data_IF_788433083803
#
_entry.id   IF_788433083803
#
_cell.length_a   1.000
_cell.length_b   1.000
_cell.length_c   1.000
_cell.angle_alpha   90.00
_cell.angle_beta   90.00
_cell.angle_gamma   90.00
#
_symmetry.space_group_name_H-M   'P 1'
#
loop_
_entity.id
_entity.type
_entity.pdbx_description
1 polymer ?
#
# COMPACT_ATOMS: atom_id res chain seq x y z
N UNK A 1 -28.38 -22.79 -12.96
CA UNK A 1 -28.26 -21.17 -13.81
C UNK A 1 -27.87 -20.39 -12.74
N UNK A 2 -26.83 -19.73 -12.37
CA UNK A 2 -26.24 -18.70 -11.37
C UNK A 2 -26.95 -18.04 -11.06
N UNK A 3 -27.10 -17.12 -9.94
CA UNK A 3 -27.94 -15.87 -9.57
C UNK A 3 -27.48 -14.33 -9.99
N UNK A 4 -25.92 -14.74 -10.69
CA UNK A 4 -25.50 -13.60 -11.14
C UNK A 4 -24.39 -13.46 -12.41
N UNK A 5 -24.48 -12.64 -12.92
CA UNK A 5 -23.22 -12.67 -14.10
C UNK A 5 -21.88 -12.16 -13.25
N UNK A 6 -21.98 -11.49 -12.15
CA UNK A 6 -20.05 -10.78 -11.64
C UNK A 6 -20.57 -10.85 -10.78
N UNK A 7 -19.80 -11.39 -9.35
CA UNK A 7 -19.52 -11.14 -8.03
C UNK A 7 -18.52 -10.64 -7.94
N UNK A 8 -18.52 -9.60 -6.86
CA UNK A 8 -17.61 -8.58 -6.43
C UNK A 8 -16.77 -9.01 -4.64
N UNK A 9 -15.84 -9.63 -4.62
CA UNK A 9 -15.48 -9.50 -3.47
C UNK A 9 -14.02 -8.48 -3.56
N UNK A 10 -13.61 -8.03 -2.03
CA UNK A 10 -13.48 -7.19 -1.91
C UNK A 10 -12.64 -7.64 -0.64
N UNK A 11 -10.91 -7.52 -0.74
CA UNK A 11 -10.22 -7.54 0.43
C UNK A 11 -8.90 -7.31 0.34
N UNK A 12 -7.59 -7.35 1.28
CA UNK A 12 -6.39 -6.77 1.50
C UNK A 12 -5.88 -8.67 0.95
N UNK A 13 -6.22 -9.62 1.59
CA UNK A 13 -5.48 -11.05 1.44
C UNK A 13 -3.91 -10.88 1.97
N UNK A 14 -3.94 -10.14 3.06
CA UNK A 14 -2.03 -10.40 3.59
C UNK A 14 -2.69 -11.20 4.92
N UNK A 15 -2.20 -12.77 5.23
CA UNK A 15 -2.23 -13.26 3.54
C UNK A 15 -3.99 -13.46 3.26
N UNK A 16 -3.89 -14.43 2.13
CA UNK A 16 -4.83 -15.43 1.74
C UNK A 16 -4.94 -16.47 2.54
N UNK A 17 -5.79 -16.00 3.55
CA UNK A 17 -6.61 -17.64 4.88
C UNK A 17 -8.02 -18.07 4.26
N UNK A 18 -8.28 -18.86 4.97
CA UNK A 18 -9.09 -20.21 4.94
C UNK A 18 -10.69 -19.39 4.70
N UNK A 19 -10.46 -18.54 5.49
CA UNK A 19 -11.88 -17.43 5.74
C UNK A 19 -12.55 -17.18 4.13
N UNK A 20 -11.11 -16.31 3.64
CA UNK A 20 -11.54 -15.41 1.99
C UNK A 20 -11.74 -16.88 1.17
N UNK A 21 -10.82 -17.98 1.41
CA UNK A 21 -11.01 -18.82 0.55
C UNK A 21 -12.72 -19.47 0.01
N UNK A 22 -13.12 -19.51 1.37
CA UNK A 22 -14.82 -19.90 1.56
C UNK A 22 -15.91 -18.71 1.26
N UNK A 23 -15.41 -18.00 1.52
CA UNK A 23 -15.93 -16.49 0.75
C UNK A 23 -16.08 -16.67 -0.99
N UNK A 24 -14.69 -16.93 -1.40
CA UNK A 24 -14.29 -17.35 -2.66
C UNK A 24 -15.35 -18.07 -3.68
N UNK A 25 -15.08 -19.38 -2.80
CA UNK A 25 -15.64 -20.75 -3.30
C UNK A 25 -16.91 -20.47 -2.98
N UNK A 26 -18.06 -19.70 -1.91
CA UNK A 26 -19.57 -20.03 -2.22
C UNK A 26 -19.93 -18.68 -3.11
N UNK A 27 -18.90 -17.76 -2.92
CA UNK A 27 -19.52 -16.73 -4.36
C UNK A 27 -19.33 -17.54 -5.82
N UNK A 28 -18.60 -18.27 -5.92
CA UNK A 28 -18.59 -18.60 -7.31
C UNK A 28 -19.29 -19.93 -7.62
N UNK A 29 -20.22 -20.30 -6.70
CA UNK A 29 -21.26 -20.99 -6.44
C UNK A 29 -22.85 -20.09 -7.03
N UNK A 30 -22.79 -18.85 -6.84
CA UNK A 30 -23.71 -17.79 -7.11
C UNK A 30 -23.72 -17.33 -8.02
N UNK A 31 -22.19 -17.14 -9.03
CA UNK A 31 -21.80 -15.83 -10.24
C UNK A 31 -21.03 -16.38 -11.09
N UNK A 32 -21.40 -16.11 -12.51
CA UNK A 32 -20.65 -16.43 -13.62
C UNK A 32 -19.50 -16.23 -13.33
N UNK A 33 -18.52 -14.98 -12.88
CA UNK A 33 -17.35 -14.58 -13.24
C UNK A 33 -17.29 -13.59 -11.83
N UNK A 34 -16.61 -13.81 -10.58
CA UNK A 34 -16.08 -13.11 -8.98
C UNK A 34 -14.88 -12.34 -9.58
N UNK A 35 -15.35 -11.66 -9.82
CA UNK A 35 -13.94 -10.46 -9.70
C UNK A 35 -13.65 -10.05 -8.13
N UNK A 36 -12.27 -10.14 -8.09
CA UNK A 36 -11.67 -10.29 -6.60
C UNK A 36 -11.07 -8.67 -6.78
N UNK A 37 -11.14 -7.91 -5.39
CA UNK A 37 -10.64 -6.46 -5.93
C UNK A 37 -9.82 -6.90 -4.53
N UNK A 38 -8.25 -6.75 -4.78
CA UNK A 38 -7.32 -6.20 -4.10
C UNK A 38 -6.66 -5.10 -3.34
N UNK A 39 -7.01 -4.72 -2.18
CA UNK A 39 -7.19 -3.55 -1.47
C UNK A 39 -5.34 -3.33 -1.24
N UNK A 40 -4.89 -2.31 -1.06
CA UNK A 40 -3.79 -1.90 -0.92
C UNK A 40 -2.51 -2.74 -2.14
N UNK A 41 -2.59 -2.36 -3.20
CA UNK A 41 -2.45 -3.42 -4.10
C UNK A 41 -0.80 -2.65 -4.38
N UNK A 42 -0.45 -1.24 -4.69
CA UNK A 42 0.80 -0.51 -4.53
C UNK A 42 1.48 0.18 -3.50
N UNK A 43 0.98 -0.47 -2.28
CA UNK A 43 1.56 0.30 -1.22
C UNK A 43 3.25 -0.58 -1.09
N UNK A 44 4.65 -0.17 -1.16
CA UNK A 44 5.85 -0.62 -0.57
C UNK A 44 5.00 -1.79 0.94
N UNK A 45 6.02 -2.49 0.80
CA UNK A 45 5.81 -3.73 1.90
C UNK A 45 6.21 -3.39 3.27
N UNK A 46 5.37 -3.47 4.00
CA UNK A 46 5.20 -2.89 5.39
C UNK A 46 4.64 -4.19 6.35
N UNK A 47 4.95 -4.17 8.05
CA UNK A 47 4.57 -5.36 8.57
C UNK A 47 2.76 -5.09 8.63
N UNK A 48 2.06 -4.39 7.96
CA UNK A 48 0.42 -4.75 7.74
C UNK A 48 0.10 -5.06 6.39
N UNK A 49 0.76 -4.53 5.22
CA UNK A 49 0.84 -5.21 4.24
C UNK A 49 2.35 -5.88 3.54
N UNK A 50 2.82 -6.77 3.90
CA UNK A 50 3.88 -7.71 3.73
C UNK A 50 3.86 -7.83 2.20
N UNK A 51 2.51 -9.07 1.31
CA UNK A 51 2.90 -9.21 0.48
C UNK A 51 2.02 -8.23 -0.73
N UNK A 52 2.89 -7.88 -1.74
CA UNK A 52 2.71 -7.21 -3.07
C UNK A 52 1.49 -8.19 -3.81
N UNK A 53 1.13 -6.89 -4.71
CA UNK A 53 -0.11 -7.37 -5.45
C UNK A 53 0.10 -8.70 -6.52
N UNK A 54 1.33 -8.74 -6.72
CA UNK A 54 2.02 -10.33 -7.39
C UNK A 54 2.18 -11.39 -6.45
N UNK A 55 2.98 -11.12 -5.18
CA UNK A 55 2.68 -11.93 -4.26
C UNK A 55 1.55 -12.63 -4.19
N UNK A 56 0.51 -12.02 -3.23
CA UNK A 56 -1.40 -12.32 -3.45
C UNK A 56 -1.40 -12.86 -4.49
N UNK A 57 -1.34 -12.46 -5.95
CA UNK A 57 -1.83 -13.64 -7.05
C UNK A 57 -1.27 -14.54 -7.16
N UNK A 58 -0.10 -14.90 -6.77
CA UNK A 58 0.92 -16.18 -6.61
C UNK A 58 0.05 -17.25 -5.54
N UNK A 59 -0.39 -16.24 -4.22
CA UNK A 59 -1.27 -17.01 -3.41
C UNK A 59 -2.15 -17.74 -4.51
N UNK A 60 -3.30 -16.90 -4.80
CA UNK A 60 -4.48 -17.11 -5.44
C UNK A 60 -4.15 -17.95 -6.41
N UNK A 61 -3.43 -17.90 -7.38
CA UNK A 61 -2.90 -19.05 -8.43
C UNK A 61 -2.51 -20.48 -7.67
N UNK A 62 -2.18 -20.85 -6.57
CA UNK A 62 -2.00 -21.89 -5.94
C UNK A 62 -3.58 -22.40 -5.59
N UNK A 63 -4.32 -21.88 -5.05
CA UNK A 63 -5.74 -21.84 -4.94
C UNK A 63 -6.60 -22.47 -6.20
N UNK A 64 -6.97 -21.60 -7.16
CA UNK A 64 -7.70 -20.94 -7.88
C UNK A 64 -7.74 -21.01 -9.57
N UNK A 65 -6.38 -21.71 -9.26
CA UNK A 65 -5.30 -21.77 -10.95
C UNK A 65 -6.22 -22.00 -11.76
N UNK A 66 -7.50 -22.67 -11.80
CA UNK A 66 -8.46 -23.54 -12.95
C UNK A 66 -9.65 -22.00 -13.11
N UNK A 67 -9.96 -21.09 -12.19
CA UNK A 67 -10.91 -20.30 -12.12
C UNK A 67 -10.12 -19.21 -12.88
N UNK A 68 -8.79 -18.81 -12.70
CA UNK A 68 -8.41 -17.57 -12.82
C UNK A 68 -7.90 -18.10 -14.49
N UNK A 69 -7.46 -19.11 -15.05
CA UNK A 69 -7.15 -19.81 -16.24
C UNK A 69 -8.37 -19.72 -16.67
N UNK A 70 -9.75 -19.94 -16.43
CA UNK A 70 -10.76 -19.83 -17.46
C UNK A 70 -11.55 -18.80 -17.57
N UNK A 71 -11.66 -17.60 -16.74
CA UNK A 71 -11.87 -16.02 -16.56
C UNK A 71 -12.71 -16.42 -15.31
N UNK A 72 -13.23 -17.81 -14.58
CA UNK A 72 -14.02 -17.52 -13.95
C UNK A 72 -14.06 -17.05 -12.70
N UNK A 73 -12.43 -16.49 -11.78
CA UNK A 73 -12.09 -15.81 -11.62
C UNK A 73 -11.30 -14.45 -11.84
N UNK A 74 -11.18 -13.49 -11.50
CA UNK A 74 -10.37 -12.07 -12.20
C UNK A 74 -9.83 -11.61 -10.85
N UNK A 75 -8.71 -11.03 -10.75
CA UNK A 75 -8.09 -10.17 -9.72
C UNK A 75 -7.53 -8.63 -10.48
N UNK A 76 -8.31 -7.69 -9.17
CA UNK A 76 -8.24 -6.56 -9.82
C UNK A 76 -7.50 -5.93 -8.55
N UNK A 77 -5.87 -5.66 -9.12
CA UNK A 77 -5.22 -4.47 -7.95
C UNK A 77 -6.60 -3.03 -7.77
N UNK A 78 -6.50 -2.87 -6.29
CA UNK A 78 -6.92 -1.56 -5.76
C UNK A 78 -6.50 -0.63 -4.98
N UNK A 79 -6.10 0.97 -5.24
CA UNK A 79 -5.24 2.12 -5.31
C UNK A 79 -5.94 2.37 -3.43
N UNK A 80 -4.61 2.48 -2.55
CA UNK A 80 -5.61 3.04 -1.58
C UNK A 80 -5.50 5.29 -1.66
N UNK A 81 -6.94 5.42 -0.95
CA UNK A 81 -6.73 7.01 -1.27
C UNK A 81 -7.42 7.25 -0.09
N UNK A 82 -6.67 8.41 0.46
CA UNK A 82 -6.69 9.48 1.71
C UNK A 82 -8.34 9.44 1.59
N UNK A 83 -9.34 10.18 0.47
CA UNK A 83 -10.84 9.86 0.60
C UNK A 83 -11.38 8.96 0.13
N UNK A 84 -12.68 7.99 0.97
CA UNK A 84 -13.78 7.19 0.14
C UNK A 84 -14.54 7.45 -0.85
N UNK A 85 -14.15 8.92 -0.83
CA UNK A 85 -15.07 8.96 -2.51
C UNK A 85 -14.08 8.30 -3.76
N UNK A 86 -12.94 8.96 -3.57
CA UNK A 86 -11.56 8.43 -4.90
C UNK A 86 -11.35 7.23 -4.53
N UNK A 87 -12.20 6.34 -3.10
CA UNK A 87 -11.44 5.21 -3.23
C UNK A 87 -12.29 4.49 -4.24
N UNK A 88 -13.64 5.15 -3.65
CA UNK A 88 -14.86 4.37 -4.66
C UNK A 88 -15.27 4.09 -6.04
N UNK A 89 -14.54 5.43 -6.53
CA UNK A 89 -14.32 5.79 -7.49
C UNK A 89 -13.27 5.18 -8.58
N UNK A 90 -12.28 5.17 -8.00
CA UNK A 90 -11.16 3.72 -8.18
C UNK A 90 -11.90 2.60 -8.40
N UNK A 91 -12.49 1.88 -7.43
CA UNK A 91 -12.79 0.32 -7.71
C UNK A 91 -13.79 0.41 -8.44
N UNK A 92 -14.96 1.22 -8.40
CA UNK A 92 -15.81 1.17 -9.47
C UNK A 92 -14.91 1.16 -10.47
N UNK A 93 -14.28 1.95 -11.38
CA UNK A 93 -13.49 1.97 -12.27
C UNK A 93 -12.82 0.56 -12.63
N UNK A 94 -12.22 0.36 -11.95
CA UNK A 94 -11.11 -0.90 -12.00
C UNK A 94 -12.29 -2.30 -12.18
N UNK A 95 -13.43 -2.55 -11.11
CA UNK A 95 -14.08 -3.18 -11.96
C UNK A 95 -15.24 -3.15 -13.12
N UNK A 96 -15.44 -2.30 -13.41
CA UNK A 96 -15.99 -1.38 -15.28
C UNK A 96 -15.31 -2.12 -15.79
N UNK A 97 -13.43 -1.52 -15.55
CA UNK A 97 -13.14 -1.86 -16.85
C UNK A 97 -12.56 -3.75 -17.03
N UNK A 98 -12.49 -4.11 -15.91
CA UNK A 98 -12.60 -6.00 -15.45
C UNK A 98 -13.99 -6.47 -16.26
N UNK A 99 -14.99 -6.37 -15.92
CA UNK A 99 -16.31 -6.47 -16.60
C UNK A 99 -16.21 -6.66 -18.06
N UNK A 100 -15.85 -5.26 -18.55
CA UNK A 100 -15.88 -4.86 -19.86
C UNK A 100 -14.93 -6.01 -20.77
N UNK A 101 -13.79 -5.47 -19.79
CA UNK A 101 -12.57 -6.23 -20.78
C UNK A 101 -13.32 -7.83 -20.91
N UNK A 102 -13.45 -8.50 -20.26
CA UNK A 102 -14.01 -9.69 -20.03
C UNK A 102 -15.49 -10.29 -20.85
N UNK A 103 -16.02 -9.91 -20.78
CA UNK A 103 -17.57 -9.53 -21.73
C UNK A 103 -17.24 -9.29 -22.75
N UNK A 104 -16.43 -8.44 -23.26
CA UNK A 104 -15.62 -7.93 -24.89
C UNK A 104 -14.85 -9.36 -25.60
N UNK A 105 -14.55 -10.41 -25.02
CA UNK A 105 -13.69 -11.23 -25.17
C UNK A 105 -13.70 -12.05 -26.59
N UNK A 106 -15.42 -12.02 -26.80
CA UNK A 106 -16.22 -12.50 -28.14
C UNK A 106 -16.39 -11.64 -29.64
N UNK A 107 -16.20 -10.22 -28.89
CA UNK A 107 -16.15 -9.48 -30.27
C UNK A 107 -17.44 -8.55 -30.66
N UNK A 108 -18.17 -8.48 -29.58
CA UNK A 108 -19.20 -7.99 -29.14
C UNK A 108 -18.68 -6.75 -28.09
N UNK A 109 -18.54 -5.39 -28.65
CA UNK A 109 -18.37 -4.30 -27.60
C UNK A 109 -18.90 -3.58 -26.82
N UNK A 110 -18.90 -3.74 -25.91
CA UNK A 110 -20.36 -3.69 -25.13
C UNK A 110 -19.77 -2.40 -24.38
N UNK A 111 -20.35 -1.38 -24.05
CA UNK A 111 -20.02 0.10 -23.37
C UNK A 111 -20.47 0.48 -22.16
N UNK A 112 -21.25 -0.32 -21.40
CA UNK A 112 -21.75 -0.20 -20.03
C UNK A 112 -21.91 -1.47 -19.57
N UNK A 113 -22.29 -1.44 -18.12
CA UNK A 113 -22.38 -3.18 -17.25
C UNK A 113 -23.72 -2.82 -16.69
N UNK A 114 -24.76 -2.07 -17.16
CA UNK A 114 -26.31 -2.00 -16.75
C UNK A 114 -26.86 -3.42 -17.25
N UNK A 115 -26.41 -4.29 -17.76
CA UNK A 115 -27.31 -5.73 -18.28
C UNK A 115 -26.53 -5.90 -17.54
N UNK A 116 -25.71 -6.42 -17.08
CA UNK A 116 -25.14 -6.96 -16.15
C UNK A 116 -26.23 -6.86 -14.71
N UNK A 117 -26.01 -7.89 -14.32
CA UNK A 117 -26.67 -8.33 -12.64
C UNK A 117 -25.38 -8.71 -11.99
N UNK A 118 -24.84 -7.74 -11.11
CA UNK A 118 -23.87 -7.81 -10.53
C UNK A 118 -24.13 -7.67 -8.79
N UNK A 119 -23.26 -8.32 -8.36
CA UNK A 119 -23.35 -8.57 -6.69
C UNK A 119 -22.11 -8.37 -5.49
N UNK A 120 -21.95 -7.66 -4.51
CA UNK A 120 -21.35 -7.64 -3.77
C UNK A 120 -21.17 -9.23 -3.19
N UNK A 121 -20.20 -10.07 -2.85
CA UNK A 121 -20.18 -11.15 -1.97
C UNK A 121 -19.55 -10.66 -0.58
N UNK A 122 -19.92 -11.46 0.62
CA UNK A 122 -19.31 -10.65 1.68
C UNK A 122 -19.89 -11.50 2.72
N UNK A 123 -19.49 -11.58 3.86
CA UNK A 123 -19.29 -12.01 4.79
C UNK A 123 -20.05 -11.58 6.18
N UNK A 124 -20.94 -12.03 7.45
CA UNK A 124 -21.65 -11.21 8.09
C UNK A 124 -22.33 -10.07 7.73
N UNK A 125 -22.92 -9.33 9.28
CA UNK A 125 -23.75 -8.67 8.74
C UNK A 125 -23.59 -7.24 8.45
N UNK A 126 -22.42 -7.15 9.52
CA UNK A 126 -21.43 -6.09 9.67
C UNK A 126 -20.73 -5.61 8.56
N UNK A 127 -19.91 -6.37 8.21
CA UNK A 127 -18.93 -6.03 6.83
C UNK A 127 -19.55 -5.27 5.25
N UNK A 128 -20.98 -6.19 5.52
CA UNK A 128 -21.78 -6.02 4.55
C UNK A 128 -22.08 -4.55 4.25
N UNK A 129 -22.67 -4.12 5.15
CA UNK A 129 -22.90 -3.00 5.51
C UNK A 129 -22.42 -2.08 4.51
N UNK A 130 -21.47 -1.30 5.04
CA UNK A 130 -19.95 -0.65 4.51
C UNK A 130 -20.20 -0.56 3.07
N UNK A 131 -19.92 -1.43 2.56
CA UNK A 131 -19.55 -1.79 1.26
C UNK A 131 -21.49 -1.62 0.01
N UNK A 132 -22.18 -2.14 1.04
CA UNK A 132 -23.44 -2.12 0.23
C UNK A 132 -24.07 -0.30 0.35
N UNK A 133 -23.72 0.41 1.15
CA UNK A 133 -23.94 1.52 1.56
C UNK A 133 -23.03 2.49 0.47
N UNK A 134 -22.17 1.86 0.44
CA UNK A 134 -20.50 2.59 -0.79
C UNK A 134 -21.33 2.16 -1.99
N UNK A 135 -22.20 1.37 -2.08
CA UNK A 135 -22.28 1.47 -3.58
C UNK A 135 -23.92 0.02 -3.47
N UNK A 136 -25.32 1.00 -3.69
CA UNK A 136 -26.22 0.51 -3.46
C UNK A 136 -26.94 0.48 -4.75
N UNK A 137 -25.95 0.62 -5.92
CA UNK A 137 -26.20 -0.40 -7.65
C UNK A 137 -25.98 -1.62 -7.43
N UNK A 138 -25.48 -2.26 -6.67
CA UNK A 138 -24.73 -3.61 -6.61
C UNK A 138 -25.93 -4.35 -5.59
N UNK A 139 -26.37 -5.82 -6.11
CA UNK A 139 -26.77 -6.71 -5.29
C UNK A 139 -25.81 -7.15 -4.19
N UNK A 140 -26.67 -7.91 -2.99
CA UNK A 140 -25.69 -8.77 -2.29
C UNK A 140 -25.77 -9.95 -2.43
N UNK A 141 -24.44 -10.76 -1.89
CA UNK A 141 -24.43 -12.13 -1.84
C UNK A 141 -23.75 -12.56 -0.17
N UNK A 142 -24.35 -12.98 0.02
CA UNK A 142 -24.50 -13.44 1.91
C UNK A 142 -23.66 -14.86 1.72
N UNK A 143 -22.70 -15.04 2.07
CA UNK A 143 -21.89 -16.25 2.24
C UNK A 143 -21.74 -16.50 3.36
N UNK A 144 -22.64 -17.64 4.00
CA UNK A 144 -22.76 -18.42 5.23
C UNK A 144 -21.03 -18.89 5.54
N UNK A 145 -20.14 -18.41 6.43
CA UNK A 145 -18.63 -19.42 6.54
C UNK A 145 -18.60 -20.19 8.02
N UNK A 146 -18.00 -20.95 7.66
CA UNK A 146 -18.20 -22.74 9.43
C UNK A 146 -16.48 -22.04 9.25
N UNK A 147 -15.84 -21.31 9.35
CA UNK A 147 -14.54 -21.17 9.91
C UNK A 147 -15.04 -20.22 10.88
N UNK A 148 -14.61 -19.85 11.86
CA UNK A 148 -14.41 -19.35 13.32
C UNK A 148 -13.74 -17.50 13.14
N UNK A 149 -13.75 -16.85 13.83
CA UNK A 149 -13.11 -15.43 13.69
C UNK A 149 -11.75 -15.80 13.33
N UNK A 150 -11.15 -16.14 12.34
CA UNK A 150 -9.93 -15.96 11.59
C UNK A 150 -9.74 -14.09 11.43
N UNK A 151 -8.52 -13.94 11.72
CA UNK A 151 -7.95 -12.64 11.72
C UNK A 151 -7.03 -12.39 10.96
N UNK A 152 -6.43 -11.75 9.85
CA UNK A 152 -5.46 -11.92 9.29
C UNK A 152 -4.40 -10.84 9.73
N UNK A 153 -4.12 -9.63 11.20
CA UNK A 153 -3.51 -9.26 11.96
C UNK A 153 -3.22 -10.17 12.66
N UNK A 154 -3.56 -11.32 13.76
CA UNK A 154 -3.26 -12.20 14.15
C UNK A 154 -2.19 -13.27 13.40
N UNK A 155 -2.29 -13.34 12.20
CA UNK A 155 -2.01 -14.42 11.53
C UNK A 155 -0.29 -13.97 11.36
N UNK A 156 -0.54 -12.07 10.64
CA UNK A 156 0.61 -11.93 10.35
C UNK A 156 1.36 -11.34 11.78
N UNK A 157 0.94 -11.38 13.25
CA UNK A 157 1.56 -10.99 14.46
C UNK A 157 2.12 -12.43 14.71
N UNK A 158 1.58 -13.39 14.77
CA UNK A 158 2.16 -14.73 14.75
C UNK A 158 3.03 -14.99 13.34
N UNK A 159 3.10 -15.02 12.38
CA UNK A 159 3.78 -14.96 11.04
C UNK A 159 5.35 -14.22 11.10
N UNK A 160 5.06 -12.82 11.25
CA UNK A 160 6.40 -11.93 11.29
C UNK A 160 7.18 -11.58 12.53
N UNK A 161 7.66 -13.32 12.46
CA UNK A 161 8.98 -13.18 13.93
C UNK A 161 9.83 -13.75 13.26
N UNK A 162 10.96 -13.83 14.33
CA UNK A 162 11.90 -14.31 14.30
C UNK A 162 12.47 -15.88 14.14
N UNK A 163 11.10 -16.92 14.98
CA UNK A 163 10.73 -17.64 14.88
C UNK A 163 9.37 -17.67 14.17
N UNK A 164 9.20 -17.95 13.31
CA UNK A 164 7.55 -17.51 12.58
C UNK A 164 7.07 -18.89 12.90
N UNK A 165 5.89 -18.47 13.56
CA UNK A 165 4.56 -19.23 13.63
C UNK A 165 3.94 -19.66 12.63
N UNK A 166 3.56 -21.05 11.83
CA UNK A 166 3.43 -21.03 10.34
C UNK A 166 1.48 -21.12 10.81
N UNK A 167 0.75 -20.53 10.01
CA UNK A 167 -0.32 -20.34 10.44
C UNK A 167 -1.21 -21.92 9.92
N UNK A 168 -0.79 -23.38 10.22
CA UNK A 168 -1.26 -23.93 9.29
C UNK A 168 -2.90 -24.53 10.11
N UNK A 169 -3.66 -23.77 10.97
CA UNK A 169 -5.22 -24.22 11.10
C UNK A 169 -5.82 -23.06 10.53
N UNK A 170 -4.85 -21.75 9.74
CA UNK A 170 -5.94 -20.29 9.44
C UNK A 170 -5.60 -20.35 7.77
N UNK A 171 -4.42 -20.91 7.47
CA UNK A 171 -4.23 -21.25 6.24
C UNK A 171 -4.32 -22.28 5.17
N UNK A 172 -4.15 -22.80 4.18
CA UNK A 172 -4.41 -24.06 3.42
C UNK A 172 -3.27 -24.04 3.33
N UNK A 173 -2.71 -25.30 2.92
CA UNK A 173 -1.37 -26.26 2.94
C UNK A 173 -0.30 -25.22 1.52
N UNK A 174 -0.82 -25.30 0.59
CA UNK A 174 -0.25 -24.14 -0.70
C UNK A 174 0.12 -23.12 -0.01
N UNK A 175 -0.61 -21.91 0.68
CA UNK A 175 -0.56 -21.27 0.86
C UNK A 175 0.28 -21.08 1.83
N UNK A 176 0.11 -21.75 3.09
CA UNK A 176 1.29 -22.44 4.11
C UNK A 176 3.02 -22.67 3.49
N UNK A 177 3.18 -22.95 2.41
CA UNK A 177 3.87 -23.35 1.84
C UNK A 177 4.78 -22.42 1.43
N UNK A 178 3.92 -21.37 1.02
CA UNK A 178 4.37 -20.40 0.05
C UNK A 178 4.72 -19.43 0.82
N UNK A 179 4.36 -19.65 2.44
CA UNK A 179 4.71 -18.39 3.47
C UNK A 179 6.28 -19.14 4.16
N UNK A 180 5.98 -20.23 3.88
CA UNK A 180 7.78 -21.04 3.88
C UNK A 180 8.51 -20.57 3.49
N UNK A 181 8.06 -20.40 2.19
CA UNK A 181 9.47 -19.70 0.84
C UNK A 181 9.69 -18.55 1.37
N UNK A 182 8.87 -17.66 1.51
CA UNK A 182 9.01 -15.81 1.94
C UNK A 182 9.41 -15.81 3.05
N UNK A 183 9.71 -16.88 4.20
CA UNK A 183 10.15 -16.54 5.33
C UNK A 183 11.61 -16.39 5.12
N UNK A 184 12.16 -17.33 3.67
CA UNK A 184 13.65 -17.60 3.48
C UNK A 184 14.24 -16.08 2.82
N UNK A 185 13.00 -15.34 2.63
CA UNK A 185 13.78 -14.06 1.71
C UNK A 185 14.15 -12.89 2.51
N UNK A 186 15.30 -12.01 1.56
CA UNK A 186 16.10 -10.47 2.63
C UNK A 186 14.25 -9.99 3.13
N UNK A 187 13.13 -9.41 2.29
CA UNK A 187 12.57 -9.07 2.46
C UNK A 187 11.55 -9.58 3.79
N UNK A 188 11.51 -10.62 3.91
CA UNK A 188 10.57 -11.17 5.09
C UNK A 188 11.53 -10.68 6.37
N UNK A 189 13.13 -10.86 6.21
CA UNK A 189 13.71 -10.10 7.42
C UNK A 189 13.64 -9.31 7.79
N UNK A 190 13.32 -7.83 6.62
CA UNK A 190 13.57 -6.21 6.80
C UNK A 190 12.24 -6.13 7.45
N UNK A 191 11.31 -6.83 7.15
CA UNK A 191 9.64 -6.49 7.84
C UNK A 191 9.89 -7.29 9.32
N UNK A 192 10.49 -8.06 9.73
CA UNK A 192 10.67 -8.74 11.23
C UNK A 192 11.64 -8.06 11.93
N UNK A 193 12.64 -7.07 11.66
CA UNK A 193 13.20 -6.09 12.28
C UNK A 193 12.25 -4.80 12.07
N UNK A 194 11.62 -4.45 11.11
CA UNK A 194 10.77 -3.19 11.37
C UNK A 194 9.71 -3.59 12.45
N UNK A 195 9.42 -4.32 12.33
CA UNK A 195 7.96 -5.32 13.43
C UNK A 195 8.70 -4.99 15.14
N UNK A 196 9.46 -5.34 15.11
CA UNK A 196 10.91 -5.40 16.00
C UNK A 196 10.78 -4.30 16.62
N UNK A 197 11.30 -3.18 15.65
CA UNK A 197 11.48 -1.46 16.16
C UNK A 197 10.31 -0.90 16.47
N UNK A 198 9.25 -1.27 15.63
CA UNK A 198 8.09 -0.86 16.46
C UNK A 198 7.80 -1.07 18.02
N UNK A 199 8.11 -2.08 18.42
CA UNK A 199 7.27 -2.87 19.82
C UNK A 199 8.48 -1.97 20.84
N UNK A 200 10.11 -1.70 20.14
CA UNK A 200 10.74 -1.13 20.92
C UNK A 200 10.70 0.53 20.75
N UNK A 201 10.24 1.28 20.06
CA UNK A 201 9.90 2.61 19.44
C UNK A 201 8.73 3.06 20.83
N UNK A 202 7.47 2.05 20.63
CA UNK A 202 6.49 2.25 21.63
C UNK A 202 6.87 2.18 22.75
N UNK A 203 7.29 1.18 23.32
CA UNK A 203 7.82 1.20 24.68
C UNK A 203 8.68 2.06 25.43
N UNK A 204 9.50 2.91 23.87
CA UNK A 204 10.93 4.16 24.60
C UNK A 204 10.05 5.21 24.67
N UNK A 205 8.98 5.29 23.54
CA UNK A 205 8.56 6.62 23.36
C UNK A 205 7.03 6.98 23.20
N UNK A 206 6.25 5.76 23.38
CA UNK A 206 4.75 5.91 23.75
C UNK A 206 3.85 5.55 22.25
N UNK A 207 3.21 6.17 21.70
CA UNK A 207 2.23 6.53 20.50
C UNK A 207 2.05 7.88 19.66
N UNK A 208 3.19 8.77 20.39
CA UNK A 208 3.36 10.33 19.37
C UNK A 208 2.27 11.34 20.26
N UNK A 209 1.82 12.58 20.03
CA UNK A 209 2.74 12.79 18.82
C UNK A 209 4.09 13.01 18.29
N UNK A 210 4.75 12.82 17.76
CA UNK A 210 5.99 13.07 17.27
C UNK A 210 6.24 13.90 16.02
N UNK A 211 7.39 14.99 16.19
CA UNK A 211 7.62 15.97 14.91
C UNK A 211 8.60 15.78 14.10
N UNK A 212 8.04 15.84 12.70
CA UNK A 212 9.15 15.28 11.89
C UNK A 212 9.51 16.60 10.78
N UNK A 213 10.40 16.21 9.72
CA UNK A 213 10.39 17.70 9.51
C UNK A 213 11.44 16.52 7.66
N UNK A 214 10.91 17.18 6.52
CA UNK A 214 11.79 16.56 5.09
C UNK A 214 11.63 17.49 4.01
N UNK A 215 12.28 17.42 3.08
CA UNK A 215 12.72 18.21 2.19
C UNK A 215 12.43 17.38 0.96
N UNK A 216 11.57 18.08 0.11
CA UNK A 216 11.37 18.04 -1.55
C UNK A 216 12.18 19.19 -2.05
N UNK A 217 13.30 18.22 -2.95
CA UNK A 217 13.94 19.46 -4.13
C UNK A 217 13.71 18.99 -5.20
N UNK A 218 13.22 19.99 -5.96
CA UNK A 218 12.73 19.96 -7.54
C UNK A 218 14.06 20.42 -8.16
N UNK A 219 14.82 20.53 -9.08
CA UNK A 219 15.66 20.46 -10.16
C UNK A 219 15.73 19.86 -11.68
N UNK A 220 15.48 20.27 -12.42
CA UNK A 220 15.36 19.82 -13.68
C UNK A 220 14.58 18.82 -13.90
N UNK A 221 13.29 19.29 -13.74
CA UNK A 221 11.85 18.05 -13.48
C UNK A 221 12.60 16.85 -12.99
N UNK A 222 13.27 16.93 -11.71
CA UNK A 222 13.89 15.71 -11.06
C UNK A 222 13.56 15.72 -9.42
N UNK A 223 13.54 14.78 -8.70
CA UNK A 223 13.35 15.37 -7.62
C UNK A 223 14.72 14.41 -6.71
N UNK A 224 14.87 14.98 -5.79
CA UNK A 224 16.10 14.41 -5.05
C UNK A 224 15.66 13.28 -3.85
N UNK A 225 15.71 12.29 -3.69
CA UNK A 225 15.15 10.86 -2.85
C UNK A 225 16.47 10.31 -2.41
N UNK A 226 16.34 9.77 -0.78
CA UNK A 226 17.12 8.67 -0.57
C UNK A 226 16.46 7.71 -0.62
N UNK A 227 17.36 6.43 -0.26
CA UNK A 227 17.02 5.19 -0.10
C UNK A 227 17.28 4.56 1.19
N UNK A 228 16.34 4.12 1.94
CA UNK A 228 16.28 4.23 3.31
C UNK A 228 17.29 2.93 3.67
N UNK A 229 18.69 2.75 4.21
CA UNK A 229 19.10 1.72 4.80
C UNK A 229 18.97 1.30 5.80
N UNK A 230 18.35 1.40 6.66
CA UNK A 230 17.48 0.87 7.90
C UNK A 230 15.99 0.61 7.81
N UNK A 231 15.33 -0.43 8.64
CA UNK A 231 14.46 -0.03 9.10
C UNK A 231 14.33 0.50 10.08
N UNK A 232 12.80 1.28 10.01
CA UNK A 232 11.95 1.26 9.04
C UNK A 232 12.09 1.17 7.31
N UNK A 233 11.30 0.74 6.49
CA UNK A 233 10.79 0.79 5.01
C UNK A 233 12.77 1.22 4.59
N UNK A 234 13.38 -0.10 5.03
CA UNK A 234 14.61 -0.17 4.27
C UNK A 234 14.55 -0.65 2.88
N UNK A 235 15.41 0.15 2.14
CA UNK A 235 15.47 -0.47 0.45
C UNK A 235 14.72 0.62 -0.29
N UNK A 236 13.33 1.24 0.76
CA UNK A 236 12.47 2.44 0.12
C UNK A 236 12.79 3.40 -0.10
N UNK A 237 12.17 4.01 -1.23
CA UNK A 237 12.74 5.69 -1.47
C UNK A 237 11.86 6.62 -0.66
N UNK A 238 12.65 7.65 0.36
CA UNK A 238 11.98 8.69 0.68
C UNK A 238 12.21 10.17 1.02
N UNK A 239 11.57 10.99 1.08
CA UNK A 239 12.12 12.25 0.88
C UNK A 239 13.29 12.24 2.44
N UNK A 240 14.65 13.45 2.05
CA UNK A 240 15.72 13.51 2.93
C UNK A 240 14.89 13.79 3.90
N UNK A 241 15.01 13.70 5.38
CA UNK A 241 14.17 13.72 6.72
C UNK A 241 13.91 13.20 7.86
N UNK A 242 13.73 13.38 8.66
CA UNK A 242 13.87 12.80 10.36
C UNK A 242 13.07 13.46 11.34
N UNK A 243 13.63 13.01 12.83
CA UNK A 243 12.67 13.97 13.32
C UNK A 243 13.59 15.43 13.92
N UNK A 244 12.47 15.99 14.26
CA UNK A 244 12.63 17.32 15.31
C UNK A 244 13.17 17.09 16.88
N UNK A 245 14.28 18.12 16.97
CA UNK A 245 14.78 18.09 17.71
C UNK A 245 15.32 18.67 18.99
N UNK A 246 15.48 18.89 20.07
CA UNK A 246 15.26 20.15 20.91
C UNK A 246 15.92 21.11 20.82
N UNK A 247 15.22 22.39 20.54
CA UNK A 247 15.66 23.70 20.56
C UNK A 247 16.31 23.82 18.96
N UNK A 248 15.70 23.18 17.83
CA UNK A 248 15.27 23.47 16.47
C UNK A 248 13.65 23.96 16.08
N UNK A 249 13.75 24.52 14.99
CA UNK A 249 12.65 24.98 13.76
C UNK A 249 12.77 23.58 13.17
N UNK A 250 11.38 23.46 12.62
CA UNK A 250 10.88 22.70 11.41
C UNK A 250 11.87 22.34 10.01
N UNK A 251 12.14 23.83 9.68
CA UNK A 251 13.14 23.88 8.31
C UNK A 251 14.54 23.68 8.95
N UNK A 252 14.78 24.15 10.04
CA UNK A 252 16.49 23.89 10.43
C UNK A 252 16.64 21.87 10.90
N UNK A 253 15.82 21.22 11.22
CA UNK A 253 15.44 20.34 11.41
C UNK A 253 15.50 19.50 9.61
N UNK A 254 14.86 19.66 8.83
CA UNK A 254 14.85 19.16 7.39
C UNK A 254 15.87 19.66 6.63
N UNK A 255 16.73 21.00 6.81
CA UNK A 255 18.00 21.15 6.34
C UNK A 255 19.23 20.59 7.01
N UNK A 256 18.92 20.01 8.49
CA UNK A 256 19.91 18.92 9.55
C UNK A 256 20.31 17.87 8.24
N UNK A 257 18.61 17.30 8.16
CA UNK A 257 18.76 16.16 7.50
C UNK A 257 18.50 16.25 6.07
N UNK A 258 18.70 17.05 5.34
CA UNK A 258 19.19 17.03 4.29
C UNK A 258 21.13 16.89 3.87
N UNK A 259 21.13 17.32 5.02
CA UNK A 259 22.63 17.47 4.77
C UNK A 259 23.13 16.42 5.34
N UNK A 260 23.00 15.65 6.24
CA UNK A 260 23.08 14.17 7.11
C UNK A 260 23.21 13.17 5.92
N UNK A 261 21.77 13.01 5.33
CA UNK A 261 21.22 11.66 4.33
C UNK A 261 21.75 12.04 2.87
N UNK A 262 22.13 13.74 2.21
CA UNK A 262 22.36 13.60 0.68
C UNK A 262 23.39 14.56 0.69
N UNK A 263 23.68 15.12 2.00
CA UNK A 263 25.02 15.89 2.02
C UNK A 263 25.10 17.49 1.28
N UNK A 264 24.00 17.75 0.60
CA UNK A 264 23.21 18.75 0.17
C UNK A 264 23.38 19.94 1.64
N UNK A 265 24.17 20.90 0.78
CA UNK A 265 23.98 22.00 2.14
C UNK A 265 23.00 23.03 2.06
N UNK A 266 22.11 23.75 3.07
CA UNK A 266 20.79 24.37 3.03
C UNK A 266 21.18 25.85 2.74
N UNK A 267 22.41 26.45 2.70
CA UNK A 267 23.22 27.11 2.13
C UNK A 267 22.91 27.27 0.77
N UNK A 268 23.16 26.64 0.15
CA UNK A 268 23.04 25.82 -1.51
C UNK A 268 21.42 26.31 -1.97
N UNK A 269 20.69 26.05 -1.09
CA UNK A 269 19.09 25.94 -1.55
C UNK A 269 18.64 27.35 -0.77
N UNK A 270 18.83 27.91 0.36
CA UNK A 270 18.25 28.59 0.98
C UNK A 270 17.44 29.79 0.19
N UNK A 271 17.71 30.33 -1.10
CA UNK A 271 17.06 31.09 -1.90
C UNK A 271 15.88 31.05 -2.28
N UNK A 272 15.74 29.46 -2.98
CA UNK A 272 14.95 28.34 -3.58
C UNK A 272 13.79 28.35 -3.15
N UNK A 273 13.45 28.32 -1.73
CA UNK A 273 12.23 27.84 -1.28
C UNK A 273 10.63 28.15 -1.48
N UNK A 274 9.75 27.11 -1.97
CA UNK A 274 8.46 27.62 -2.93
C UNK A 274 7.48 27.31 -2.19
N UNK A 275 7.71 26.20 -1.14
CA UNK A 275 6.55 26.55 -0.23
C UNK A 275 6.59 25.40 1.05
N UNK A 276 5.83 24.93 1.89
CA UNK A 276 5.87 24.04 2.89
C UNK A 276 4.36 23.34 2.78
N UNK A 277 4.67 22.17 3.32
CA UNK A 277 2.94 21.35 3.92
C UNK A 277 3.16 20.50 4.83
N UNK A 278 2.09 20.35 5.56
CA UNK A 278 1.87 19.42 6.80
C UNK A 278 1.46 18.32 6.01
N UNK A 279 2.26 17.29 6.84
CA UNK A 279 1.52 15.90 6.47
C UNK A 279 1.16 15.43 7.99
N UNK A 280 -0.16 15.02 8.33
CA UNK A 280 -0.82 14.90 9.24
C UNK A 280 -1.55 14.18 9.44
N UNK A 281 -2.23 13.16 8.19
CA UNK A 281 -2.86 12.02 8.31
C UNK A 281 -2.69 11.14 9.62
N UNK A 282 -3.44 11.29 10.30
CA UNK A 282 -3.28 10.13 11.70
C UNK A 282 -3.08 8.81 11.03
N UNK A 283 -2.92 8.09 10.42
CA UNK A 283 -2.87 6.79 9.79
C UNK A 283 -1.53 6.72 9.04
N UNK A 284 -0.60 7.83 8.78
CA UNK A 284 0.45 7.59 7.92
C UNK A 284 2.13 6.80 8.39
N UNK A 285 2.02 6.24 9.52
CA UNK A 285 3.09 6.24 9.96
C UNK A 285 2.44 5.03 10.71
N UNK A 286 3.05 3.39 10.55
CA UNK A 286 2.79 2.06 11.86
C UNK A 286 3.79 2.43 13.05
N UNK A 287 4.20 3.68 13.21
CA UNK A 287 5.34 3.98 14.33
C UNK A 287 4.51 4.64 15.44
N UNK A 288 3.13 5.35 15.07
CA UNK A 288 2.40 6.32 15.49
C UNK A 288 1.85 7.47 15.33
N UNK A 289 1.52 8.53 15.83
CA UNK A 289 1.48 9.76 15.79
C UNK A 289 2.19 10.58 15.29
N UNK A 290 2.98 10.30 13.99
CA UNK A 290 4.06 11.13 13.11
C UNK A 290 3.08 12.27 12.49
N UNK A 291 3.17 13.61 13.05
CA UNK A 291 3.42 14.84 12.10
C UNK A 291 4.72 15.38 11.58
N UNK A 292 4.97 15.32 9.81
CA UNK A 292 5.77 15.73 9.72
C UNK A 292 5.46 17.59 8.73
N UNK A 293 6.48 18.25 8.42
CA UNK A 293 6.69 19.76 7.75
C UNK A 293 7.50 18.85 6.67
N UNK A 294 7.14 19.01 5.28
CA UNK A 294 7.61 19.23 4.19
C UNK A 294 8.10 20.26 4.08
N UNK A 295 9.23 21.05 3.39
CA UNK A 295 9.65 21.98 2.85
C UNK A 295 9.98 21.69 1.01
N UNK A 296 9.45 22.29 0.52
CA UNK A 296 9.37 22.61 -0.62
C UNK A 296 10.68 23.46 -1.81
N UNK A 297 12.45 22.51 -2.21
CA UNK A 297 12.54 23.62 -2.74
C UNK A 297 12.80 23.94 -3.96
N UNK A 298 12.40 24.60 -4.88
CA UNK A 298 12.59 24.98 -6.59
C UNK A 298 13.58 25.57 -7.20
N UNK A 299 14.56 24.40 -7.38
CA UNK A 299 15.60 25.05 -8.03
C UNK A 299 15.72 25.25 -9.62
N UNK A 300 15.80 26.71 -10.02
CA UNK A 300 16.11 27.04 -11.59
C UNK A 300 16.99 26.02 -12.19
N UNK A 301 16.66 25.83 -13.29
CA UNK A 301 17.52 24.57 -14.43
C UNK A 301 19.07 24.84 -14.50
N UNK A 302 19.22 26.32 -14.90
CA UNK A 302 20.45 27.10 -14.82
C UNK A 302 21.16 27.16 -13.18
N UNK A 303 20.56 26.54 -12.66
CA UNK A 303 21.61 26.42 -11.30
C UNK A 303 22.03 25.08 -11.00
N UNK A 304 23.76 24.74 -11.09
CA UNK A 304 24.07 23.60 -10.68
C UNK A 304 23.70 23.70 -8.91
N UNK A 305 23.51 22.46 -8.89
CA UNK A 305 23.33 21.41 -7.69
C UNK A 305 24.44 20.67 -7.25
N UNK A 306 24.78 20.24 -5.94
CA UNK A 306 25.45 19.52 -5.08
C UNK A 306 25.20 18.23 -6.13
N UNK A 307 25.74 17.38 -6.51
CA UNK A 307 25.71 15.85 -6.30
C UNK A 307 25.03 14.97 -5.36
N UNK A 308 24.32 14.65 -4.94
CA UNK A 308 23.87 14.01 -3.62
C UNK A 308 24.72 12.87 -3.44
N UNK A 309 25.28 12.70 -2.29
CA UNK A 309 25.56 12.12 -1.71
C UNK A 309 25.10 10.86 -0.49
N UNK A 310 24.92 9.47 -0.67
CA UNK A 310 24.38 9.12 0.73
C UNK A 310 25.21 9.34 1.94
N UNK A 311 24.38 9.79 3.28
CA UNK A 311 25.37 9.83 4.67
C UNK A 311 24.22 9.45 5.64
N UNK A 312 24.77 8.98 6.88
CA UNK A 312 24.40 8.04 8.00
C UNK A 312 23.15 6.71 7.81
N UNK A 313 22.04 7.13 7.52
CA UNK A 313 21.41 6.17 7.24
C UNK A 313 20.66 5.84 5.78
N UNK A 314 20.82 6.85 5.47
CA UNK A 314 20.65 6.46 3.64
C UNK A 314 21.89 5.24 3.14
N UNK A 315 21.20 5.12 2.05
CA UNK A 315 21.59 3.86 1.65
C UNK A 315 22.79 4.46 -0.06
N UNK A 316 21.64 5.13 -0.46
CA UNK A 316 21.92 6.12 -1.83
C UNK A 316 21.17 7.07 -1.53
N UNK A 317 21.21 8.29 -1.96
CA UNK A 317 20.56 9.46 -2.60
C UNK A 317 21.29 10.12 -3.94
N UNK A 318 20.50 10.65 -4.89
CA UNK A 318 20.05 10.22 -6.24
C UNK A 318 18.91 11.44 -6.39
N UNK A 319 19.05 11.87 -8.16
CA UNK A 319 17.84 12.46 -8.63
C UNK A 319 16.99 11.68 -9.58
N UNK A 320 15.60 11.49 -9.04
CA UNK A 320 14.77 10.75 -10.01
C UNK A 320 13.87 11.78 -10.64
N UNK A 321 13.45 10.49 -11.64
CA UNK A 321 12.31 11.08 -12.20
C UNK A 321 11.04 10.68 -11.86
N UNK A 322 10.67 11.54 -11.35
CA UNK A 322 9.40 11.21 -10.38
C UNK A 322 8.11 10.46 -11.05
N UNK A 323 8.24 11.14 -12.23
CA UNK A 323 6.99 10.23 -13.57
C UNK A 323 6.79 8.69 -13.76
N UNK A 324 8.57 8.25 -13.58
CA UNK A 324 8.51 7.13 -13.49
C UNK A 324 8.69 6.06 -12.10
N UNK A 325 8.18 6.80 -11.29
CA UNK A 325 7.63 6.51 -9.92
C UNK A 325 6.63 5.67 -9.65
N UNK A 326 6.35 4.48 -8.95
CA UNK A 326 5.13 3.97 -8.25
C UNK A 326 4.82 4.09 -6.62
N UNK A 327 3.66 4.58 -6.30
CA UNK A 327 3.86 4.53 -4.85
C UNK A 327 4.78 3.20 -4.05
N UNK A 328 4.39 1.89 -4.70
CA UNK A 328 5.08 0.65 -4.24
C UNK A 328 6.32 0.63 -4.10
N UNK A 329 7.23 1.64 -4.14
CA UNK A 329 8.55 1.65 -3.95
C UNK A 329 8.86 2.87 -2.83
N UNK A 330 7.85 3.51 -2.17
CA UNK A 330 7.74 4.38 -1.18
C UNK A 330 7.81 4.31 0.21
N UNK A 331 8.34 4.88 1.29
CA UNK A 331 8.25 5.02 2.58
C UNK A 331 7.19 5.60 2.86
N UNK A 332 6.13 5.31 3.48
CA UNK A 332 4.60 5.48 4.22
C UNK A 332 4.17 6.47 2.89
N UNK A 333 3.36 7.55 2.76
CA UNK A 333 2.64 8.58 2.35
C UNK A 333 4.13 9.40 1.41
N UNK A 334 5.20 8.98 1.35
CA UNK A 334 5.93 10.49 0.69
C UNK A 334 5.40 10.33 -0.86
N UNK A 335 5.45 9.33 -1.57
CA UNK A 335 5.23 9.38 -2.82
C UNK A 335 4.00 10.55 -3.10
N UNK A 336 2.75 10.11 -2.58
CA UNK A 336 1.30 11.10 -2.31
C UNK A 336 1.71 12.23 -2.07
N UNK A 337 2.56 12.42 -0.83
CA UNK A 337 2.89 13.86 -0.59
C UNK A 337 3.68 14.52 -1.72
N UNK A 338 4.97 14.17 -2.20
CA UNK A 338 5.41 15.05 -3.43
C UNK A 338 4.29 14.76 -4.89
N UNK A 339 3.32 13.85 -4.85
CA UNK A 339 2.65 14.17 -6.10
C UNK A 339 1.45 15.54 -6.00
N UNK A 340 1.05 15.43 -4.00
CA UNK A 340 0.20 16.72 -4.02
C UNK A 340 0.71 17.72 -3.83
N UNK A 341 2.33 18.15 -3.71
CA UNK A 341 3.21 19.18 -3.83
C UNK A 341 3.22 19.84 -4.98
N UNK A 342 3.70 18.44 -6.07
CA UNK A 342 3.85 18.80 -7.68
C UNK A 342 2.51 19.42 -8.43
N UNK A 343 1.40 18.88 -8.06
CA UNK A 343 0.10 19.61 -8.22
C UNK A 343 -0.09 20.69 -7.60
N UNK A 344 -0.12 21.15 -6.72
CA UNK A 344 0.09 22.50 -6.25
C UNK A 344 -1.69 21.59 -5.47
N UNK A 345 -1.61 21.23 -4.55
CA UNK A 345 -2.86 20.82 -3.94
C UNK A 345 -2.44 20.95 -2.12
#
# INVERSE_FOLDING_TARGET
MRDFHYGIFIGRFQPLHLGHEAVIRGALEKVETLIVVVGSSLLAANPKNPFSFAEREAMFARIFQHELSTGRLILVPLYDYEHDHDWRDNLKKGVTEAILSHANKGGIRLHGIRDFKIALAGFGKDASSYYLDMFPEWNSIQIEIQHGTLNASDIRDDYLRRLPHMPHDACSKAVVEWLKQFALTQKFKDLVEWKDSLIKDHANWGFGPFLAADVLITWRGKVLLITRGKAAGRGQLAMPGGFVEEGETFLQAAIRELKEEASIDGQDIADYLAGFRVADNPKRSLRGRIVSMVFHFDIPAEVEVTTPEAGDDAAAAAWFDFEELGTDRFYEDHHTLISAILNGE
#
